data_IF_153057138439
#
_entry.id   IF_153057138439
#
_cell.length_a   1.000
_cell.length_b   1.000
_cell.length_c   1.000
_cell.angle_alpha   90.00
_cell.angle_beta   90.00
_cell.angle_gamma   90.00
#
_symmetry.space_group_name_H-M   'P 1'
#
loop_
_entity.id
_entity.type
_entity.pdbx_description
1 polymer ?
#
# COMPACT_ATOMS: atom_id res chain seq x y z
N UNK A 1 -26.58 -28.16 17.92
CA UNK A 1 -25.51 -28.17 17.14
C UNK A 1 -26.00 -26.54 16.27
N UNK A 2 -25.56 -25.69 17.09
CA UNK A 2 -25.40 -24.22 16.11
C UNK A 2 -24.17 -23.84 15.96
N UNK A 3 -23.62 -23.84 14.92
CA UNK A 3 -22.48 -23.49 14.41
C UNK A 3 -22.44 -21.90 14.39
N UNK A 4 -21.70 -21.20 14.81
CA UNK A 4 -21.30 -19.49 15.28
C UNK A 4 -20.37 -19.53 14.30
N UNK A 5 -21.34 -18.86 13.74
CA UNK A 5 -20.42 -18.12 12.23
C UNK A 5 -19.61 -16.97 13.10
N UNK A 6 -18.76 -16.55 13.23
CA UNK A 6 -17.86 -15.71 13.06
C UNK A 6 -18.58 -14.73 11.91
N UNK A 7 -18.70 -13.55 12.42
CA UNK A 7 -18.62 -12.33 11.73
C UNK A 7 -16.85 -11.91 11.99
N UNK A 8 -16.07 -12.03 10.63
CA UNK A 8 -15.11 -11.46 11.00
C UNK A 8 -15.32 -9.95 10.56
N UNK A 9 -14.98 -9.06 11.31
CA UNK A 9 -14.78 -7.71 11.09
C UNK A 9 -14.21 -7.21 10.22
N UNK A 10 -14.19 -6.76 8.96
CA UNK A 10 -13.40 -6.37 8.06
C UNK A 10 -12.32 -5.62 8.12
N UNK A 11 -11.74 -4.83 9.68
CA UNK A 11 -11.30 -4.22 10.39
C UNK A 11 -10.55 -4.70 11.58
N UNK A 12 -10.96 -5.91 11.63
CA UNK A 12 -10.01 -6.59 13.10
C UNK A 12 -8.74 -7.02 12.14
N UNK A 13 -7.76 -6.69 11.86
CA UNK A 13 -6.27 -6.53 11.88
C UNK A 13 -6.11 -7.84 12.98
N UNK A 14 -5.52 -9.20 12.67
CA UNK A 14 -4.76 -10.32 13.37
C UNK A 14 -3.46 -9.70 14.14
N UNK A 15 -3.12 -9.26 15.46
CA UNK A 15 -2.69 -8.65 16.30
C UNK A 15 -1.61 -9.67 16.31
N UNK A 16 -1.46 -10.64 16.24
CA UNK A 16 -0.54 -11.46 16.03
C UNK A 16 0.66 -11.10 14.89
N UNK A 17 -0.71 -10.97 14.09
CA UNK A 17 0.81 -10.91 12.60
C UNK A 17 1.21 -9.17 12.67
N UNK A 18 0.78 -8.49 13.41
CA UNK A 18 0.81 -6.84 13.65
C UNK A 18 2.69 -7.45 14.46
N UNK A 19 2.44 -8.01 15.33
CA UNK A 19 3.19 -8.40 16.54
C UNK A 19 4.48 -9.29 15.60
N UNK A 20 4.22 -9.67 15.03
CA UNK A 20 5.27 -10.61 13.84
C UNK A 20 5.81 -9.70 12.83
N UNK A 21 5.11 -8.83 12.42
CA UNK A 21 5.48 -8.00 11.26
C UNK A 21 6.37 -6.72 12.27
N UNK A 22 6.29 -6.28 13.66
CA UNK A 22 6.94 -5.44 14.23
C UNK A 22 8.55 -6.16 14.95
N UNK A 23 8.65 -7.24 15.42
CA UNK A 23 9.24 -7.85 15.42
C UNK A 23 10.98 -7.78 14.60
N UNK A 24 9.75 -8.13 13.34
CA UNK A 24 10.66 -8.06 11.62
C UNK A 24 11.63 -7.27 11.18
N UNK A 25 10.36 -5.76 11.66
CA UNK A 25 10.90 -4.19 10.84
C UNK A 25 11.37 -3.39 11.82
N UNK A 26 11.48 -3.45 13.16
CA UNK A 26 11.93 -2.40 13.98
C UNK A 26 13.04 -2.29 13.85
N UNK A 27 14.15 -2.94 13.03
CA UNK A 27 15.32 -2.23 13.37
C UNK A 27 15.01 -1.35 11.63
N UNK A 28 14.31 -2.03 10.82
CA UNK A 28 14.24 -1.06 9.12
C UNK A 28 13.60 0.00 9.98
N UNK A 29 12.27 0.64 10.31
CA UNK A 29 11.68 1.66 11.01
C UNK A 29 12.39 2.41 11.94
N UNK A 30 13.00 1.84 12.92
CA UNK A 30 14.21 2.89 13.19
C UNK A 30 15.38 3.18 12.57
N UNK A 31 15.73 2.58 11.84
CA UNK A 31 16.53 3.40 10.93
C UNK A 31 16.52 4.39 9.77
N UNK A 32 14.61 4.06 9.25
CA UNK A 32 14.28 5.15 8.52
C UNK A 32 13.74 6.34 9.09
N UNK A 33 14.02 6.38 10.96
CA UNK A 33 13.44 7.23 11.88
C UNK A 33 11.85 7.67 12.01
N UNK A 34 11.28 6.41 11.51
CA UNK A 34 9.74 6.63 11.52
C UNK A 34 9.06 6.59 13.14
N UNK A 35 8.48 7.67 13.11
CA UNK A 35 8.16 7.56 14.62
C UNK A 35 7.04 6.49 14.99
N UNK A 36 7.12 5.89 16.06
CA UNK A 36 6.31 4.41 16.14
C UNK A 36 4.77 4.66 16.57
N UNK A 37 4.14 5.61 16.83
CA UNK A 37 2.61 5.88 16.37
C UNK A 37 2.07 5.97 15.17
N UNK A 38 3.16 5.41 14.07
CA UNK A 38 2.92 5.38 12.65
C UNK A 38 3.02 3.96 12.33
N UNK A 39 3.81 3.03 12.97
CA UNK A 39 4.42 1.40 12.72
C UNK A 39 2.86 0.95 12.25
N UNK A 40 1.98 1.09 13.35
CA UNK A 40 0.77 0.53 13.21
C UNK A 40 -0.36 0.98 11.96
N UNK A 41 -0.01 1.80 11.75
CA UNK A 41 -0.26 2.69 10.25
C UNK A 41 0.41 2.54 8.86
N UNK A 42 1.58 2.03 9.32
CA UNK A 42 2.27 1.32 7.89
C UNK A 42 2.12 -0.14 7.78
N UNK A 43 2.10 -0.59 8.64
CA UNK A 43 1.15 -2.02 8.21
C UNK A 43 0.50 -2.51 7.97
N UNK A 44 -0.80 -1.49 8.25
CA UNK A 44 -2.15 -1.71 7.62
C UNK A 44 -2.24 -1.15 6.18
N UNK A 45 -1.08 0.08 6.14
CA UNK A 45 -1.54 0.31 4.31
C UNK A 45 -0.24 -0.89 3.47
N UNK A 46 0.51 -1.44 4.26
CA UNK A 46 1.85 -2.37 3.49
C UNK A 46 0.70 -3.44 3.38
N UNK A 47 -0.24 -4.13 4.00
CA UNK A 47 -1.03 -5.18 4.08
C UNK A 47 -2.40 -5.29 3.22
N UNK A 48 -2.82 -4.01 3.25
CA UNK A 48 -4.63 -3.81 2.65
C UNK A 48 -3.92 -2.92 0.87
N UNK A 49 -2.83 -1.99 0.90
CA UNK A 49 -2.96 -1.69 -0.03
C UNK A 49 -2.45 -2.08 -0.81
N UNK A 50 -2.76 -2.22 -2.62
CA UNK A 50 -1.47 -2.03 -3.68
C UNK A 50 -0.88 -1.26 -4.24
N UNK A 51 0.10 -1.38 -3.80
CA UNK A 51 1.37 -0.39 -4.08
C UNK A 51 2.03 -0.68 -5.81
N UNK A 52 1.55 -0.39 -6.62
CA UNK A 52 2.13 -0.30 -7.61
C UNK A 52 3.85 0.52 -7.32
N UNK A 53 4.90 -0.80 -7.26
CA UNK A 53 6.20 -0.58 -7.55
C UNK A 53 6.68 -0.21 -8.98
N UNK A 54 5.83 0.87 -9.69
CA UNK A 54 6.46 0.94 -11.25
C UNK A 54 6.43 -0.16 -12.05
N UNK A 55 5.46 -1.57 -11.84
CA UNK A 55 5.20 -2.57 -12.41
C UNK A 55 4.37 -2.49 -13.58
N UNK A 56 3.29 -1.30 -13.33
CA UNK A 56 2.18 -1.04 -14.63
C UNK A 56 1.91 0.13 -14.77
N UNK A 57 2.47 0.83 -13.45
CA UNK A 57 1.89 2.00 -13.74
C UNK A 57 3.55 3.12 -14.01
N UNK A 58 3.76 4.35 -14.44
CA UNK A 58 5.11 5.11 -14.22
C UNK A 58 4.52 6.31 -14.26
N UNK A 59 4.96 7.37 -13.47
CA UNK A 59 5.03 9.08 -13.14
C UNK A 59 5.55 9.12 -14.24
N UNK A 60 5.44 10.13 -14.63
CA UNK A 60 6.28 10.94 -16.00
C UNK A 60 6.18 12.31 -15.31
N UNK A 61 7.65 13.10 -15.04
CA UNK A 61 7.96 14.71 -14.43
C UNK A 61 8.15 15.51 -15.74
N UNK A 62 7.60 16.58 -16.50
CA UNK A 62 8.15 17.57 -17.24
C UNK A 62 8.01 18.47 -16.28
N UNK A 63 9.38 19.39 -17.16
CA UNK A 63 9.95 20.36 -16.65
C UNK A 63 9.72 21.54 -18.08
N UNK A 64 8.62 22.44 -17.68
CA UNK A 64 8.85 23.33 -18.65
C UNK A 64 9.47 24.62 -18.77
N UNK A 65 9.75 24.99 -19.82
CA UNK A 65 10.94 26.16 -20.53
C UNK A 65 10.79 27.56 -19.25
N UNK A 66 9.63 27.32 -18.63
CA UNK A 66 9.17 28.65 -17.44
C UNK A 66 9.83 28.19 -16.10
N UNK A 67 10.07 26.92 -15.86
CA UNK A 67 10.10 25.89 -14.58
C UNK A 67 9.35 25.48 -14.08
N UNK A 68 7.97 25.36 -14.73
CA UNK A 68 7.02 24.34 -14.09
C UNK A 68 6.77 23.19 -14.44
N UNK A 69 6.42 22.31 -13.57
CA UNK A 69 6.89 20.81 -13.26
C UNK A 69 5.09 20.18 -13.54
N UNK A 70 4.74 19.57 -14.33
CA UNK A 70 3.46 18.42 -14.98
C UNK A 70 4.39 17.10 -14.46
N UNK A 71 3.04 16.62 -14.05
CA UNK A 71 3.02 15.29 -13.82
C UNK A 71 1.90 13.91 -14.47
N UNK A 72 2.72 13.04 -15.10
CA UNK A 72 1.10 12.04 -16.23
C UNK A 72 1.78 10.93 -15.19
N UNK A 73 0.69 10.03 -15.86
CA UNK A 73 0.63 8.88 -15.43
C UNK A 73 0.36 7.83 -16.18
N UNK A 74 1.31 6.77 -16.83
CA UNK A 74 1.18 6.20 -18.00
C UNK A 74 1.28 4.43 -17.45
N UNK A 75 0.10 3.88 -17.86
CA UNK A 75 0.18 2.65 -17.60
C UNK A 75 0.97 1.82 -18.82
N UNK A 76 1.49 0.86 -18.12
CA UNK A 76 3.04 -0.24 -18.94
C UNK A 76 2.11 -1.09 -19.65
N UNK A 77 1.06 -1.54 -19.03
CA UNK A 77 0.09 -2.51 -19.85
C UNK A 77 -1.24 -1.70 -20.35
N UNK A 78 -1.46 -2.82 -20.98
CA UNK A 78 -3.45 -2.45 -21.71
C UNK A 78 -3.85 -2.78 -20.76
N UNK A 79 -5.07 -1.88 -20.43
CA UNK A 79 -6.06 -2.09 -20.10
C UNK A 79 -6.84 -3.21 -20.63
N UNK A 80 -6.63 -4.24 -20.37
CA UNK A 80 -7.99 -5.08 -21.12
C UNK A 80 -9.54 -4.97 -21.17
N UNK A 81 -9.75 -5.11 -22.93
CA UNK A 81 -10.80 -5.29 -22.80
C UNK A 81 -11.81 -5.85 -21.76
N UNK A 82 -11.55 -6.78 -21.12
CA UNK A 82 -12.97 -7.20 -20.30
C UNK A 82 -12.68 -6.62 -18.92
N UNK A 83 -11.97 -5.69 -19.01
CA UNK A 83 -11.51 -4.98 -17.26
C UNK A 83 -13.23 -4.34 -16.69
N UNK A 84 -13.77 -4.39 -15.59
CA UNK A 84 -14.90 -3.91 -15.23
C UNK A 84 -14.89 -2.46 -14.88
N UNK A 85 -13.48 -1.99 -14.54
CA UNK A 85 -12.86 -0.46 -14.20
C UNK A 85 -12.86 0.24 -15.19
N UNK A 86 -13.09 -0.63 -16.56
CA UNK A 86 -12.75 0.30 -18.08
C UNK A 86 -13.82 1.55 -18.64
#
# INVERSE_FOLDING_TARGET
MKCARRRLDPESFDEEEYEIFEARHIGQLAAAAVPTHFWRRLYEKLTNETFDAGTHFQILAEESEDGSRSYSVVALNDIDASDPNK
#
